data_IF_648029862616
#
_entry.id   IF_648029862616
#
_cell.length_a   1.000
_cell.length_b   1.000
_cell.length_c   1.000
_cell.angle_alpha   90.00
_cell.angle_beta   90.00
_cell.angle_gamma   90.00
#
_symmetry.space_group_name_H-M   'P 1'
#
loop_
_entity.id
_entity.type
_entity.pdbx_description
1 polymer ?
#
# COMPACT_ATOMS: atom_id res chain seq x y z
N UNK A 1 5.40 14.58 17.34
CA UNK A 1 4.84 13.22 17.43
C UNK A 1 4.03 13.07 18.38
N UNK A 2 2.73 11.87 18.68
CA UNK A 2 2.59 11.72 19.75
C UNK A 2 2.92 11.86 20.77
N UNK A 3 3.19 13.42 21.56
CA UNK A 3 3.53 13.00 22.95
C UNK A 3 2.47 12.30 23.70
N UNK A 4 3.30 11.52 24.59
CA UNK A 4 2.42 10.44 25.63
C UNK A 4 2.37 11.51 26.70
N UNK A 5 1.07 11.76 27.17
CA UNK A 5 0.32 12.46 28.06
C UNK A 5 1.45 12.95 29.08
N UNK A 6 2.26 14.59 29.03
CA UNK A 6 3.13 14.49 30.49
C UNK A 6 4.32 14.17 30.29
N UNK A 7 5.12 14.09 29.17
CA UNK A 7 6.04 13.63 28.85
C UNK A 7 6.66 13.91 27.98
N UNK A 8 7.12 15.57 27.72
CA UNK A 8 7.28 16.06 26.67
C UNK A 8 8.75 16.17 26.08
N UNK A 9 9.57 15.64 27.03
CA UNK A 9 10.99 14.78 26.58
C UNK A 9 10.94 13.51 26.19
N UNK A 10 10.02 13.03 25.94
CA UNK A 10 9.94 11.78 25.56
C UNK A 10 9.03 11.64 23.98
N UNK A 11 8.93 12.76 23.63
CA UNK A 11 7.58 13.15 22.73
C UNK A 11 8.87 12.67 21.17
N UNK A 12 8.01 12.11 20.97
CA UNK A 12 8.64 11.62 19.22
C UNK A 12 8.83 12.99 18.06
N UNK A 13 10.30 13.40 17.71
CA UNK A 13 10.71 14.51 17.30
C UNK A 13 10.42 13.99 15.96
N UNK A 14 9.80 14.64 15.07
CA UNK A 14 9.66 14.12 13.52
C UNK A 14 10.97 14.62 12.84
N UNK A 15 11.60 13.61 12.22
CA UNK A 15 12.78 13.85 11.97
C UNK A 15 13.16 14.21 10.62
N UNK A 16 11.99 13.74 9.73
CA UNK A 16 11.70 13.94 8.33
C UNK A 16 10.26 13.40 8.14
N UNK A 17 9.79 14.63 7.39
CA UNK A 17 8.71 14.29 6.67
C UNK A 17 8.63 14.14 5.62
N UNK A 18 8.43 13.05 4.66
CA UNK A 18 8.21 12.93 2.75
C UNK A 18 6.93 12.96 2.58
N UNK A 19 6.84 13.68 1.81
CA UNK A 19 5.91 14.36 0.83
C UNK A 19 6.03 13.12 -0.21
N UNK A 20 4.95 12.22 -0.56
CA UNK A 20 4.17 11.40 -1.58
C UNK A 20 3.51 10.81 -1.28
N UNK A 21 2.33 9.44 -1.86
CA UNK A 21 1.36 9.29 -1.72
C UNK A 21 1.20 8.66 -0.27
N UNK A 22 0.95 9.58 0.21
CA UNK A 22 0.94 9.21 2.09
C UNK A 22 -0.62 7.99 2.31
N UNK A 23 -0.14 7.93 3.57
CA UNK A 23 -1.20 7.07 4.71
C UNK A 23 -2.58 7.95 4.52
N UNK A 24 -4.10 7.16 4.00
CA UNK A 24 -4.72 7.80 4.68
C UNK A 24 -5.80 8.20 2.91
N UNK A 25 -4.86 7.80 1.60
CA UNK A 25 -5.33 7.24 0.43
C UNK A 25 -5.83 6.56 -0.20
N UNK A 26 -6.74 6.48 -1.12
CA UNK A 26 -7.29 5.84 -1.85
C UNK A 26 -6.81 5.95 -3.32
N UNK A 27 -6.62 5.22 -4.11
CA UNK A 27 -6.47 5.10 -5.40
C UNK A 27 -7.14 4.27 -6.45
N UNK A 28 -7.54 4.51 -7.65
CA UNK A 28 -7.86 3.27 -8.14
C UNK A 28 -7.48 3.96 -9.83
N UNK A 29 -7.27 2.79 -10.72
CA UNK A 29 -7.19 2.29 -12.03
C UNK A 29 -7.66 1.93 -12.40
N UNK A 30 -8.54 2.17 -13.34
CA UNK A 30 -9.80 0.60 -14.49
C UNK A 30 -9.39 1.84 -15.86
N UNK A 31 -9.89 0.11 -16.90
CA UNK A 31 -10.13 0.61 -18.29
C UNK A 31 -10.84 -0.87 -18.47
N UNK A 32 -11.98 -0.82 -19.18
CA UNK A 32 -12.99 -1.62 -19.02
C UNK A 32 -12.19 -3.06 -19.83
N UNK A 33 -11.82 -2.81 -20.43
CA UNK A 33 -11.01 -4.04 -21.64
C UNK A 33 -9.50 -4.36 -21.22
N UNK A 34 -8.86 -3.89 -19.90
CA UNK A 34 -7.53 -4.45 -19.69
C UNK A 34 -7.27 -5.40 -18.73
N UNK A 35 -6.60 -6.74 -19.24
CA UNK A 35 -5.99 -7.99 -18.96
C UNK A 35 -5.23 -7.73 -17.41
N UNK A 36 -4.77 -6.13 -17.59
CA UNK A 36 -3.49 -6.05 -16.44
C UNK A 36 -3.94 -5.10 -15.03
N UNK A 37 -3.35 -5.21 -13.94
CA UNK A 37 -3.54 -5.23 -12.69
C UNK A 37 -1.93 -4.33 -12.47
N UNK A 38 -2.41 -2.83 -12.43
CA UNK A 38 -1.44 -2.22 -11.56
C UNK A 38 -1.86 -1.60 -11.10
N UNK A 39 -0.60 -0.93 -10.02
CA UNK A 39 -0.27 0.64 -9.41
C UNK A 39 0.20 0.77 -9.40
N UNK A 40 0.01 2.09 -9.72
CA UNK A 40 1.06 3.29 -11.03
C UNK A 40 2.05 3.40 -10.31
N UNK A 41 3.08 3.50 -10.91
CA UNK A 41 4.24 3.94 -11.05
C UNK A 41 4.66 3.28 -11.85
N UNK A 42 4.64 3.60 -13.72
CA UNK A 42 4.03 3.99 -14.64
C UNK A 42 3.74 3.81 -15.98
N UNK A 43 3.32 2.35 -15.88
CA UNK A 43 3.61 1.81 -17.28
C UNK A 43 2.16 1.37 -18.15
N UNK A 44 1.57 2.58 -17.73
CA UNK A 44 -0.25 2.19 -18.51
C UNK A 44 -0.70 3.92 -18.44
N UNK A 45 -0.41 4.28 -19.86
CA UNK A 45 -0.97 6.23 -20.04
C UNK A 45 -2.63 6.43 -20.04
N UNK A 46 -3.32 5.19 -20.13
CA UNK A 46 -4.68 5.63 -21.08
C UNK A 46 -6.04 5.14 -20.08
N UNK A 47 -5.71 5.08 -18.40
CA UNK A 47 -6.88 4.82 -17.63
C UNK A 47 -7.14 6.36 -16.69
N UNK A 48 -7.97 6.73 -16.24
CA UNK A 48 -8.66 7.55 -15.46
C UNK A 48 -8.29 7.19 -14.14
N UNK A 49 -7.68 8.23 -13.24
CA UNK A 49 -7.37 7.66 -11.89
C UNK A 49 -8.23 8.82 -10.97
N UNK A 50 -9.11 8.20 -10.45
CA UNK A 50 -9.70 8.54 -9.42
C UNK A 50 -9.14 8.36 -8.09
N UNK A 51 -8.88 9.83 -7.55
CA UNK A 51 -8.34 10.01 -5.82
C UNK A 51 -8.91 10.59 -4.68
N UNK A 52 -8.96 10.07 -3.51
CA UNK A 52 -9.92 10.40 -2.55
C UNK A 52 -9.16 10.15 -1.38
N UNK A 53 -8.88 11.59 -0.17
CA UNK A 53 -8.37 11.17 1.10
C UNK A 53 -9.71 10.92 1.80
N UNK A 54 -9.90 9.83 2.66
CA UNK A 54 -10.77 9.54 4.03
C UNK A 54 -10.17 10.60 4.92
N UNK A 55 -8.90 11.49 4.93
CA UNK A 55 -8.68 12.14 6.46
C UNK A 55 -9.13 11.56 7.34
N UNK A 56 -9.10 10.05 7.50
CA UNK A 56 -9.44 9.33 8.91
C UNK A 56 -8.44 8.28 8.61
N UNK A 57 -8.32 7.29 9.06
CA UNK A 57 -7.81 6.11 9.31
C UNK A 57 -8.41 4.92 9.85
N UNK A 58 -9.29 5.53 11.00
CA UNK A 58 -10.16 4.86 11.31
C UNK A 58 -11.47 4.84 11.21
N UNK A 59 -11.85 5.55 10.41
CA UNK A 59 -13.10 5.64 9.42
C UNK A 59 -13.75 4.87 8.76
N UNK A 60 -14.41 3.43 8.50
CA UNK A 60 -14.65 2.57 7.56
C UNK A 60 -15.84 3.28 7.06
N UNK A 61 -16.95 4.03 7.48
CA UNK A 61 -17.57 4.18 6.84
C UNK A 61 -17.99 5.04 6.04
N UNK A 62 -16.64 6.23 6.13
CA UNK A 62 -16.56 6.80 5.38
C UNK A 62 -15.50 6.24 4.32
N UNK A 63 -14.74 5.56 4.76
CA UNK A 63 -14.04 4.09 3.11
C UNK A 63 -15.00 3.36 2.33
N UNK A 64 -16.49 3.11 2.83
CA UNK A 64 -17.05 2.34 2.34
C UNK A 64 -18.02 3.38 1.37
N UNK A 65 -18.37 4.49 1.67
CA UNK A 65 -19.23 5.36 1.06
C UNK A 65 -18.04 6.14 -0.32
N UNK A 66 -16.63 6.74 0.19
CA UNK A 66 -16.10 7.09 -0.55
C UNK A 66 -16.17 5.89 -2.23
N UNK A 67 -15.58 4.38 -1.86
CA UNK A 67 -15.24 3.41 -2.26
C UNK A 67 -16.78 3.41 -3.41
N UNK A 68 -18.02 3.32 -3.01
CA UNK A 68 -19.25 3.35 -3.55
C UNK A 68 -19.48 4.35 -4.24
N UNK A 69 -18.77 5.63 -4.16
CA UNK A 69 -19.14 6.49 -5.29
C UNK A 69 -18.34 6.32 -6.31
N UNK A 70 -16.86 6.31 -5.96
CA UNK A 70 -15.92 5.66 -7.21
C UNK A 70 -16.20 4.62 -8.21
N UNK A 71 -17.08 3.27 -7.44
CA UNK A 71 -17.63 2.35 -8.29
C UNK A 71 -19.02 2.87 -9.27
N UNK A 72 -19.57 3.63 -8.22
CA UNK A 72 -20.71 4.30 -9.59
C UNK A 72 -20.21 4.61 -11.03
N UNK A 73 -18.74 5.82 -10.36
CA UNK A 73 -18.13 6.70 -11.19
C UNK A 73 -17.03 5.61 -12.53
N UNK A 74 -18.08 4.16 -12.27
CA UNK A 74 -17.03 3.46 -13.62
C UNK A 74 -15.74 2.42 -12.85
N UNK A 75 -15.33 2.67 -11.38
CA UNK A 75 -14.26 2.03 -11.08
C UNK A 75 -14.36 0.95 -11.13
N UNK A 76 -13.38 -0.38 -11.44
CA UNK A 76 -13.70 -1.43 -11.63
C UNK A 76 -12.38 -1.82 -10.65
N UNK A 77 -11.48 -1.33 -9.76
CA UNK A 77 -10.40 -1.93 -8.73
C UNK A 77 -10.30 -0.81 -7.88
N UNK A 78 -10.23 -0.60 -6.39
CA UNK A 78 -9.67 0.13 -5.79
C UNK A 78 -8.75 -0.12 -4.65
N UNK A 79 -7.58 0.46 -4.83
CA UNK A 79 -6.59 0.07 -3.81
C UNK A 79 -6.48 1.23 -2.82
N UNK A 80 -6.46 0.63 -1.20
CA UNK A 80 -6.35 1.27 -0.56
C UNK A 80 -5.04 1.68 0.18
N UNK A 81 -4.53 2.61 0.84
CA UNK A 81 -3.55 2.94 1.34
C UNK A 81 -4.21 3.47 2.58
N UNK A 82 -5.43 3.32 3.57
CA UNK A 82 -6.30 3.74 4.53
C UNK A 82 -6.22 3.49 6.24
N UNK A 83 -5.00 2.52 6.37
CA UNK A 83 -5.69 1.83 7.63
C UNK A 83 -6.47 0.87 7.91
N UNK A 84 -7.16 1.07 8.75
CA UNK A 84 -8.61 0.92 9.47
C UNK A 84 -10.19 1.24 8.42
N UNK A 85 -9.88 2.07 7.49
CA UNK A 85 -10.57 2.95 6.83
C UNK A 85 -10.97 2.07 5.64
N UNK A 86 -9.76 1.21 5.17
CA UNK A 86 -9.78 0.54 4.07
C UNK A 86 -10.78 -0.84 4.59
N UNK A 87 -10.93 -1.27 5.74
CA UNK A 87 -12.03 -2.50 5.78
C UNK A 87 -13.32 -1.83 5.30
N UNK A 88 -13.55 -0.69 5.01
CA UNK A 88 -15.11 -0.25 4.90
C UNK A 88 -14.46 0.03 3.14
N UNK A 89 -13.47 0.21 2.47
CA UNK A 89 -13.33 0.01 1.17
C UNK A 89 -13.72 -1.46 0.80
N UNK A 90 -12.87 -2.63 1.55
CA UNK A 90 -13.03 -3.79 0.68
C UNK A 90 -14.48 -4.68 1.09
N UNK A 91 -14.89 -3.71 2.02
CA UNK A 91 -16.12 -4.74 2.36
C UNK A 91 -17.17 -3.53 0.96
N UNK A 92 -17.08 -2.36 0.16
CA UNK A 92 -17.75 -1.84 -0.81
C UNK A 92 -17.46 -2.72 -1.87
N UNK A 93 -16.19 -3.39 -1.73
CA UNK A 93 -15.73 -4.18 -3.02
C UNK A 93 -16.41 -5.59 -3.52
N UNK A 94 -17.05 -6.40 -1.77
CA UNK A 94 -17.27 -7.42 -1.43
C UNK A 94 -18.75 -7.38 -2.04
N UNK A 95 -19.56 -5.95 -1.51
CA UNK A 95 -21.03 -5.88 -1.72
C UNK A 95 -21.42 -5.42 -3.26
N UNK A 96 -20.50 -4.88 -4.07
CA UNK A 96 -20.67 -4.35 -5.20
C UNK A 96 -20.36 -5.46 -6.32
N UNK A 97 -19.83 -6.25 -5.71
CA UNK A 97 -18.94 -7.27 -6.54
C UNK A 97 -17.62 -7.15 -7.60
N UNK A 98 -17.15 -6.09 -7.08
CA UNK A 98 -16.07 -5.36 -7.66
C UNK A 98 -14.87 -5.91 -7.11
N UNK A 99 -13.41 -5.22 -6.97
CA UNK A 99 -12.41 -5.65 -6.67
C UNK A 99 -11.44 -4.71 -5.72
N UNK A 100 -10.80 -4.93 -4.58
CA UNK A 100 -9.88 -3.91 -3.91
C UNK A 100 -8.31 -4.69 -4.03
N UNK A 101 -7.74 -4.13 -3.87
CA UNK A 101 -6.38 -4.04 -3.42
C UNK A 101 -6.26 -3.54 -1.75
N UNK A 102 -5.67 -4.61 -1.17
CA UNK A 102 -5.15 -4.27 0.21
C UNK A 102 -3.83 -3.59 0.21
N UNK A 103 -3.52 -3.26 2.09
CA UNK A 103 -2.04 -2.84 2.34
C UNK A 103 -1.93 -3.34 3.31
N UNK A 104 -0.53 -3.25 3.94
CA UNK A 104 0.13 -3.31 5.42
C UNK A 104 0.05 -5.54 5.34
N UNK A 105 -0.95 -5.86 5.47
CA UNK A 105 -1.24 -7.89 5.53
C UNK A 105 -1.79 -8.04 4.35
N UNK A 106 -1.46 -9.55 4.22
CA UNK A 106 -2.78 -9.86 3.49
C UNK A 106 -4.03 -10.37 3.88
N UNK A 107 -4.63 -9.27 3.10
CA UNK A 107 -5.98 -8.98 3.45
C UNK A 107 -6.97 -9.91 2.77
N UNK A 108 -6.82 -10.60 1.93
CA UNK A 108 -7.58 -11.47 1.48
C UNK A 108 -9.05 -12.04 2.29
N UNK A 109 -8.24 -12.60 3.34
CA UNK A 109 -9.37 -13.05 4.28
C UNK A 109 -10.29 -12.11 4.64
N UNK A 110 -10.54 -10.81 4.37
CA UNK A 110 -11.68 -10.37 4.29
C UNK A 110 -12.83 -10.14 3.57
N UNK A 111 -12.49 -10.12 2.74
CA UNK A 111 -13.22 -10.51 1.27
C UNK A 111 -12.30 -11.28 0.28
N UNK A 112 -12.61 -12.80 0.08
CA UNK A 112 -11.48 -13.82 -0.70
C UNK A 112 -11.80 -13.53 -1.86
N UNK A 113 -12.85 -12.74 -2.70
CA UNK A 113 -13.61 -13.44 -3.48
C UNK A 113 -13.07 -11.96 -4.50
N UNK A 114 -12.98 -11.12 -3.83
CA UNK A 114 -13.02 -9.81 -4.04
C UNK A 114 -11.24 -8.73 -3.80
N UNK A 115 -10.60 -9.14 -2.85
CA UNK A 115 -9.17 -8.49 -2.46
C UNK A 115 -8.40 -9.07 -3.90
N UNK A 116 -8.29 -8.39 -4.41
CA UNK A 116 -7.42 -9.02 -5.76
C UNK A 116 -5.99 -9.60 -5.49
N UNK A 117 -4.84 -8.71 -4.55
CA UNK A 117 -3.87 -8.64 -3.99
C UNK A 117 -3.86 -7.52 -2.63
N UNK A 118 -2.84 -7.59 -2.10
CA UNK A 118 -2.23 -6.48 -1.08
C UNK A 118 -1.08 -6.64 -1.06
N UNK A 119 -0.75 -5.06 -0.75
CA UNK A 119 0.65 -3.79 -0.96
C UNK A 119 0.97 -4.58 0.36
N UNK A 120 2.67 -5.11 0.54
CA UNK A 120 2.88 -5.95 1.72
C UNK A 120 3.61 -5.04 2.36
N UNK A 121 3.33 -4.73 4.24
CA UNK A 121 4.87 -4.08 4.59
C UNK A 121 4.57 -5.03 5.65
N UNK A 122 5.85 -5.11 5.70
CA UNK A 122 6.66 -6.06 7.11
C UNK A 122 6.94 -5.54 8.10
N UNK A 123 5.99 -4.51 8.49
CA UNK A 123 5.88 -4.08 9.95
C UNK A 123 6.64 -4.70 10.85
N UNK A 124 5.64 -6.26 10.98
CA UNK A 124 6.39 -7.40 11.82
C UNK A 124 7.24 -8.17 11.83
N UNK A 125 8.35 -7.98 10.45
CA UNK A 125 9.63 -8.04 10.24
C UNK A 125 10.11 -7.13 11.19
N UNK A 126 10.74 -5.82 11.13
CA UNK A 126 11.23 -4.70 11.57
C UNK A 126 10.96 -4.76 13.31
N UNK A 127 9.70 -4.80 13.74
CA UNK A 127 9.40 -4.73 15.10
C UNK A 127 10.21 -6.25 15.69
N UNK A 128 10.04 -7.34 14.94
CA UNK A 128 11.09 -8.36 15.60
C UNK A 128 12.32 -8.48 15.65
N UNK A 129 13.27 -8.01 14.18
CA UNK A 129 14.31 -7.50 13.71
C UNK A 129 14.93 -6.72 14.86
N UNK A 130 14.10 -5.58 15.64
CA UNK A 130 14.55 -4.64 16.15
C UNK A 130 14.81 -5.41 17.92
N UNK A 131 13.53 -5.70 17.87
CA UNK A 131 13.34 -6.36 19.47
C UNK A 131 14.87 -7.52 19.83
N UNK A 132 14.95 -8.46 18.65
CA UNK A 132 16.11 -9.63 18.50
C UNK A 132 17.12 -8.82 18.52
N UNK A 133 17.66 -7.18 17.79
CA UNK A 133 19.30 -7.14 18.73
C UNK A 133 19.00 -6.58 19.69
N UNK A 134 17.68 -6.03 20.25
CA UNK A 134 17.49 -5.29 21.59
C UNK A 134 17.94 -6.06 22.54
N UNK A 135 17.67 -7.74 22.54
CA UNK A 135 17.73 -8.53 23.28
C UNK A 135 19.34 -9.04 23.51
N UNK A 136 19.74 -9.14 22.17
CA UNK A 136 21.58 -9.30 21.90
C UNK A 136 21.97 -8.56 22.60
N UNK A 137 21.71 -6.80 22.97
CA UNK A 137 22.41 -5.69 23.54
C UNK A 137 23.07 -5.14 21.91
N UNK A 138 22.51 -5.45 20.88
CA UNK A 138 23.19 -5.19 19.60
C UNK A 138 22.32 -3.61 18.96
N UNK A 139 21.58 -3.60 19.65
CA UNK A 139 20.30 -1.82 19.33
C UNK A 139 21.09 -1.09 19.64
N UNK A 140 21.24 -0.80 17.74
CA UNK A 140 21.96 0.58 17.68
C UNK A 140 20.72 1.76 17.70
N UNK A 141 20.64 2.61 18.82
CA UNK A 141 19.45 4.29 18.75
C UNK A 141 20.27 5.28 18.17
N UNK A 142 19.53 5.89 17.35
CA UNK A 142 19.88 6.74 16.20
C UNK A 142 20.03 6.75 14.79
N UNK A 143 20.02 5.01 14.52
CA UNK A 143 20.33 4.90 12.87
C UNK A 143 19.04 4.95 12.31
N UNK A 144 18.42 5.13 11.19
CA UNK A 144 17.40 4.55 10.50
C UNK A 144 17.59 3.54 9.11
N UNK A 145 16.77 2.23 9.57
CA UNK A 145 16.68 1.27 9.10
C UNK A 145 15.66 1.26 8.01
N UNK A 146 16.20 0.84 6.90
CA UNK A 146 15.53 0.85 5.57
C UNK A 146 14.68 -0.32 5.17
N UNK A 147 13.49 -1.02 5.09
CA UNK A 147 12.96 -1.93 4.40
C UNK A 147 12.40 -1.76 3.43
N UNK A 148 12.75 -2.43 2.39
CA UNK A 148 12.59 -2.26 0.90
C UNK A 148 12.63 -3.85 0.39
N UNK A 149 11.93 -3.70 -0.81
CA UNK A 149 12.26 -4.98 -1.53
C UNK A 149 13.24 -5.99 -1.55
N UNK A 150 14.43 -5.64 -1.77
CA UNK A 150 15.87 -6.08 -1.61
C UNK A 150 16.04 -6.93 0.16
N UNK A 151 15.15 -6.48 0.79
CA UNK A 151 15.53 -7.21 2.14
C UNK A 151 14.07 -7.65 2.51
N UNK A 152 13.28 -7.54 1.75
CA UNK A 152 11.38 -8.12 2.27
C UNK A 152 10.68 -7.22 3.07
N UNK A 153 10.95 -6.06 3.30
CA UNK A 153 10.37 -4.96 4.00
C UNK A 153 9.13 -4.92 3.15
N UNK A 154 8.94 -5.02 2.19
CA UNK A 154 7.97 -4.97 1.00
C UNK A 154 7.60 -5.89 0.04
N UNK A 155 6.39 -6.13 -0.32
CA UNK A 155 5.94 -7.13 -1.56
C UNK A 155 4.38 -6.80 -1.67
N UNK A 156 4.42 -8.03 -2.65
CA UNK A 156 2.79 -8.63 -3.01
C UNK A 156 1.99 -9.38 -1.83
N UNK A 157 1.16 -9.39 -2.25
CA UNK A 157 0.29 -10.72 -1.00
C UNK A 157 0.82 -12.15 -1.26
N UNK A 158 0.89 -13.33 -0.38
CA UNK A 158 0.94 -14.87 -1.02
C UNK A 158 0.11 -15.12 -1.62
N UNK A 159 -1.37 -14.24 -1.38
CA UNK A 159 -2.83 -14.98 -1.67
C UNK A 159 -2.66 -14.16 -2.99
N UNK A 160 -1.94 -14.16 -3.86
CA UNK A 160 -1.81 -13.27 -4.91
C UNK A 160 -2.89 -13.68 -6.88
N UNK A 161 -2.06 -15.39 -6.12
CA UNK A 161 -2.25 -16.13 -6.69
C UNK A 161 -3.46 -16.75 -7.70
N UNK A 162 -4.35 -16.39 -6.65
CA UNK A 162 -5.99 -16.54 -6.42
C UNK A 162 -7.10 -15.89 -7.42
N UNK A 163 -6.52 -14.71 -8.11
CA UNK A 163 -7.17 -13.94 -8.61
C UNK A 163 -6.28 -13.55 -9.71
N UNK A 164 -4.98 -13.27 -9.61
CA UNK A 164 -4.18 -12.54 -10.61
C UNK A 164 -3.69 -13.19 -11.63
N UNK A 165 -3.72 -12.86 -12.55
CA UNK A 165 -3.06 -14.02 -13.99
C UNK A 165 -2.09 -14.51 -13.45
N UNK A 166 -1.38 -15.74 -14.00
CA UNK A 166 0.09 -16.03 -13.69
C UNK A 166 1.21 -15.25 -14.72
N UNK A 167 0.20 -14.34 -15.67
CA UNK A 167 0.98 -13.87 -16.74
C UNK A 167 1.51 -12.58 -15.80
N UNK A 168 0.54 -11.61 -15.24
CA UNK A 168 0.91 -10.58 -14.77
C UNK A 168 1.88 -10.95 -13.02
N UNK A 169 1.53 -11.76 -12.61
CA UNK A 169 2.77 -11.94 -11.93
C UNK A 169 4.11 -12.19 -11.44
N UNK A 170 4.06 -12.86 -12.90
CA UNK A 170 5.77 -12.83 -13.69
C UNK A 170 6.01 -11.35 -14.26
N UNK A 171 5.40 -10.76 -14.91
CA UNK A 171 5.64 -9.59 -15.46
C UNK A 171 5.57 -8.28 -13.72
N UNK A 172 5.01 -8.55 -12.76
CA UNK A 172 5.79 -8.32 -11.72
C UNK A 172 6.83 -8.77 -10.58
N UNK A 173 7.18 -9.69 -10.85
CA UNK A 173 8.50 -10.79 -10.48
C UNK A 173 9.60 -10.19 -11.24
N UNK A 174 9.60 -9.81 -12.94
CA UNK A 174 10.56 -9.20 -13.57
C UNK A 174 11.09 -7.39 -13.06
N UNK A 175 9.77 -7.05 -12.43
CA UNK A 175 9.75 -5.71 -12.33
C UNK A 175 10.24 -5.34 -10.92
N UNK A 176 10.02 -6.20 -9.56
CA UNK A 176 10.56 -6.33 -8.43
C UNK A 176 12.21 -6.91 -8.84
N UNK A 177 12.33 -7.59 -9.40
CA UNK A 177 14.00 -8.17 -10.31
C UNK A 177 14.65 -6.49 -10.58
N UNK A 178 14.33 -5.89 -11.28
CA UNK A 178 14.73 -4.66 -12.07
C UNK A 178 15.18 -3.43 -10.86
N UNK A 179 13.69 -3.13 -9.93
CA UNK A 179 14.10 -2.55 -8.62
C UNK A 179 15.19 -2.66 -7.93
N UNK A 180 15.17 -4.41 -7.86
CA UNK A 180 16.33 -4.65 -7.56
C UNK A 180 17.87 -4.96 -7.26
N UNK A 181 17.89 -4.68 -8.48
CA UNK A 181 18.86 -4.32 -9.60
C UNK A 181 19.07 -2.90 -9.64
N UNK A 182 18.17 -2.05 -9.64
CA UNK A 182 18.48 -0.60 -9.23
C UNK A 182 18.01 0.02 -10.72
N UNK A 183 17.66 -1.05 -11.65
CA UNK A 183 17.40 -0.96 -12.92
C UNK A 183 16.52 0.27 -12.88
N UNK A 184 15.38 0.29 -12.66
CA UNK A 184 14.37 0.85 -11.96
C UNK A 184 14.43 1.42 -10.66
N UNK A 185 14.55 2.80 -10.65
CA UNK A 185 14.53 3.91 -9.13
C UNK A 185 12.99 4.01 -9.30
N UNK A 186 12.02 3.79 -7.97
CA UNK A 186 10.83 3.82 -7.82
C UNK A 186 11.16 5.68 -7.57
N UNK A 187 10.36 6.28 -7.82
CA UNK A 187 9.53 7.58 -7.32
C UNK A 187 9.27 8.22 -6.25
N UNK A 188 10.49 8.91 -5.43
CA UNK A 188 9.85 9.26 -4.12
C UNK A 188 9.71 10.19 -3.58
N UNK A 189 9.21 11.38 -5.17
CA UNK A 189 8.99 12.28 -4.67
C UNK A 189 8.20 13.36 -6.04
N UNK A 190 7.06 13.80 -6.12
CA UNK A 190 6.47 13.98 -6.80
C UNK A 190 7.24 14.57 -8.09
N UNK A 191 8.32 15.30 -7.91
CA UNK A 191 9.10 16.05 -9.29
C UNK A 191 10.14 14.82 -9.80
N UNK A 192 10.52 13.70 -8.92
CA UNK A 192 11.00 12.30 -9.38
C UNK A 192 9.80 11.46 -10.03
N UNK A 193 8.60 11.80 -9.86
CA UNK A 193 7.20 11.17 -10.14
C UNK A 193 7.14 11.51 -11.99
N UNK A 194 6.91 12.62 -11.56
CA UNK A 194 6.64 13.61 -13.01
C UNK A 194 7.56 13.69 -14.28
N UNK A 195 8.90 13.38 -13.89
CA UNK A 195 10.31 13.07 -14.58
C UNK A 195 10.72 11.66 -15.10
N UNK A 196 9.84 10.69 -14.09
CA UNK A 196 10.12 8.97 -14.40
C UNK A 196 9.39 8.62 -15.74
#
# INVERSE_FOLDING_TARGET
GTDPEGHPDQAWTVVQQLYGLGGGSIFVKSHPESEHLYVDAPLNPDAEVLRQYAESFTDAAKGKAITNNMYQQGADIVFHASGGVGDGVIEAAKEKGKWAIGVDKDQNFLAPDNVLTSAMKRVDNAIYDIGKRLIAGEFAGGETVVYNLKNDGVGIAPTSDKHVPAKILIEVDDLVAKIKAGEIVVPATKEAFDKF
#
